data_IF_589239769910
#
_entry.id   IF_589239769910
#
_cell.length_a   1.000
_cell.length_b   1.000
_cell.length_c   1.000
_cell.angle_alpha   90.00
_cell.angle_beta   90.00
_cell.angle_gamma   90.00
#
_symmetry.space_group_name_H-M   'P 1'
#
loop_
_entity.id
_entity.type
_entity.pdbx_description
1 polymer ?
#
# COMPACT_ATOMS: atom_id res chain seq x y z
N UNK A 1 -7.22 9.78 -9.54
CA UNK A 1 -8.27 8.96 -9.90
C UNK A 1 -9.30 8.75 -8.40
N UNK A 2 -8.79 8.40 -6.93
CA UNK A 2 -9.34 8.08 -6.03
C UNK A 2 -9.88 9.60 -5.34
N UNK A 3 -9.56 11.07 -5.78
CA UNK A 3 -9.96 12.20 -4.97
C UNK A 3 -11.39 12.53 -6.07
N UNK A 4 -11.50 12.05 -7.68
CA UNK A 4 -12.32 12.52 -8.50
C UNK A 4 -13.55 11.40 -8.65
N UNK A 5 -13.42 10.52 -8.08
CA UNK A 5 -14.83 9.45 -8.03
C UNK A 5 -16.16 10.23 -7.61
N UNK A 6 -16.10 11.16 -6.24
CA UNK A 6 -17.21 11.51 -5.39
C UNK A 6 -17.95 12.81 -6.31
N UNK A 7 -17.28 13.24 -7.49
CA UNK A 7 -17.85 14.31 -8.04
C UNK A 7 -18.50 13.80 -9.05
N UNK A 8 -18.64 12.70 -9.40
CA UNK A 8 -19.09 12.17 -10.60
C UNK A 8 -20.00 11.26 -10.53
N UNK A 9 -20.12 10.68 -9.48
CA UNK A 9 -21.54 9.65 -9.06
C UNK A 9 -22.17 10.29 -7.37
N UNK A 10 -23.21 10.74 -7.62
CA UNK A 10 -24.07 11.48 -6.50
C UNK A 10 -25.02 9.75 -5.98
N UNK A 11 -24.74 8.51 -6.35
CA UNK A 11 -25.35 7.78 -6.38
C UNK A 11 -24.87 7.13 -5.27
N UNK A 12 -25.04 6.59 -3.95
CA UNK A 12 -24.05 5.60 -3.15
C UNK A 12 -24.11 4.56 -3.63
N UNK A 13 -24.93 3.32 -4.27
CA UNK A 13 -24.54 2.62 -4.77
C UNK A 13 -24.43 2.06 -5.40
N UNK A 14 -24.31 2.88 -6.66
CA UNK A 14 -23.41 2.87 -8.19
C UNK A 14 -21.52 3.31 -7.39
N UNK A 15 -21.64 4.23 -6.80
CA UNK A 15 -19.87 4.18 -6.16
C UNK A 15 -19.28 2.81 -5.36
N UNK A 16 -20.25 2.30 -4.62
CA UNK A 16 -19.67 0.81 -3.65
C UNK A 16 -19.21 -0.42 -5.14
N UNK A 17 -20.06 -0.18 -5.91
CA UNK A 17 -19.80 -0.92 -7.14
C UNK A 17 -18.98 -0.81 -8.19
N UNK A 18 -18.85 0.50 -8.44
CA UNK A 18 -17.35 0.66 -9.32
C UNK A 18 -16.09 0.39 -7.90
N UNK A 19 -16.21 0.92 -7.04
CA UNK A 19 -15.12 0.77 -5.86
C UNK A 19 -14.70 -0.73 -6.05
N UNK A 20 -15.91 -1.37 -5.95
CA UNK A 20 -15.30 -3.25 -5.87
C UNK A 20 -15.15 -3.80 -7.08
N UNK A 21 -15.67 -3.25 -8.19
CA UNK A 21 -15.25 -3.23 -9.90
C UNK A 21 -13.58 -3.02 -9.70
N UNK A 22 -13.35 -1.60 -9.33
CA UNK A 22 -12.24 -1.50 -9.25
C UNK A 22 -10.63 -1.69 -8.85
N UNK A 23 -10.89 -2.22 -7.03
CA UNK A 23 -10.17 -3.14 -6.65
C UNK A 23 -10.46 -4.16 -7.56
N UNK A 24 -10.95 -5.53 -7.70
CA UNK A 24 -11.24 -6.16 -8.39
C UNK A 24 -10.65 -6.18 -9.88
N UNK A 25 -10.64 -5.16 -10.25
CA UNK A 25 -9.52 -5.23 -11.61
C UNK A 25 -7.63 -4.95 -10.98
N UNK A 26 -7.73 -4.21 -9.97
CA UNK A 26 -6.30 -4.14 -9.19
C UNK A 26 -6.12 -5.35 -8.73
N UNK A 27 -6.95 -6.34 -8.12
CA UNK A 27 -6.54 -7.42 -7.60
C UNK A 27 -5.94 -8.55 -8.77
N UNK A 28 -7.34 -8.39 -10.18
CA UNK A 28 -6.48 -9.53 -11.07
C UNK A 28 -5.24 -9.22 -11.17
N UNK A 29 -5.46 -7.46 -11.64
CA UNK A 29 -3.98 -6.88 -12.81
C UNK A 29 -2.44 -7.33 -11.42
N UNK A 30 -2.68 -7.84 -10.08
CA UNK A 30 -1.27 -7.20 -9.34
C UNK A 30 -1.15 -8.81 -9.60
N UNK A 31 -2.03 -9.86 -9.70
CA UNK A 31 -2.27 -11.56 -9.51
C UNK A 31 -1.76 -11.71 -10.80
N UNK A 32 -2.60 -11.48 -11.79
CA UNK A 32 -2.20 -11.83 -13.39
C UNK A 32 -0.78 -11.21 -14.20
N UNK A 33 -0.22 -10.02 -13.74
CA UNK A 33 0.42 -9.25 -14.51
C UNK A 33 1.98 -10.36 -14.14
N UNK A 34 2.56 -10.32 -13.15
CA UNK A 34 3.31 -11.09 -12.71
C UNK A 34 3.44 -12.28 -13.72
N UNK A 35 2.38 -13.14 -13.55
CA UNK A 35 2.15 -14.40 -14.05
C UNK A 35 2.49 -14.54 -15.64
N UNK A 36 1.68 -13.55 -16.22
CA UNK A 36 1.33 -13.25 -17.69
C UNK A 36 2.66 -12.65 -18.18
N UNK A 37 3.26 -11.92 -17.47
CA UNK A 37 4.73 -11.12 -17.91
C UNK A 37 5.98 -12.54 -18.09
N UNK A 38 5.99 -12.96 -16.10
CA UNK A 38 6.72 -14.23 -16.45
C UNK A 38 6.20 -15.35 -17.73
N UNK A 39 5.91 -15.76 -17.60
CA UNK A 39 4.66 -16.70 -19.18
C UNK A 39 5.48 -16.16 -20.04
N UNK A 40 4.92 -14.80 -20.95
CA UNK A 40 5.61 -14.20 -21.82
C UNK A 40 7.15 -14.10 -21.73
N UNK A 41 7.49 -13.80 -20.74
CA UNK A 41 9.29 -13.68 -21.03
C UNK A 41 9.91 -15.16 -21.24
N UNK A 42 9.16 -16.52 -21.17
CA UNK A 42 9.56 -18.49 -21.98
C UNK A 42 9.54 -17.34 -23.55
N UNK A 43 8.76 -16.65 -23.68
CA UNK A 43 8.31 -16.61 -25.29
C UNK A 43 8.79 -15.37 -25.98
N UNK A 44 9.08 -14.76 -25.65
CA UNK A 44 9.62 -13.69 -26.03
C UNK A 44 10.87 -12.83 -25.04
N UNK A 45 11.55 -12.50 -25.62
CA UNK A 45 12.34 -11.19 -24.37
C UNK A 45 12.57 -10.23 -24.41
N UNK A 46 13.06 -10.43 -22.80
CA UNK A 46 12.49 -8.76 -22.08
C UNK A 46 12.71 -6.91 -22.81
N UNK A 47 13.35 -6.96 -23.69
CA UNK A 47 13.33 -5.64 -24.69
C UNK A 47 12.08 -5.97 -25.42
N UNK A 48 11.26 -6.46 -25.94
CA UNK A 48 10.13 -6.88 -26.57
C UNK A 48 9.01 -6.47 -25.21
N UNK A 49 8.96 -7.44 -24.19
CA UNK A 49 8.03 -7.04 -23.26
C UNK A 49 7.85 -5.45 -22.77
N UNK A 50 9.40 -4.69 -22.75
CA UNK A 50 9.75 -3.26 -22.32
C UNK A 50 9.21 -2.50 -23.85
N UNK A 51 8.93 -2.93 -24.75
CA UNK A 51 8.78 -2.07 -26.07
C UNK A 51 7.03 -2.17 -26.35
N UNK A 52 6.15 -3.44 -25.74
CA UNK A 52 5.15 -3.55 -25.39
C UNK A 52 4.22 -2.69 -23.92
N UNK A 53 5.47 -2.21 -23.48
CA UNK A 53 4.67 -1.63 -22.38
C UNK A 53 4.60 -0.10 -22.81
N UNK A 54 5.81 0.44 -23.31
CA UNK A 54 6.08 1.31 -24.31
C UNK A 54 4.36 1.78 -24.91
N UNK A 55 4.01 1.37 -26.02
CA UNK A 55 3.23 0.91 -26.88
C UNK A 55 1.64 1.11 -25.68
N UNK A 56 1.37 0.43 -24.65
CA UNK A 56 0.49 0.20 -23.59
C UNK A 56 0.62 1.69 -22.90
N UNK A 57 1.70 2.34 -22.70
CA UNK A 57 1.53 3.82 -22.22
C UNK A 57 0.98 4.86 -22.88
N UNK A 58 1.64 4.76 -24.20
CA UNK A 58 1.08 5.37 -25.42
C UNK A 58 -0.75 5.66 -25.40
N UNK A 59 -0.90 4.32 -25.73
CA UNK A 59 -2.73 4.29 -25.73
C UNK A 59 -3.27 4.49 -24.49
N UNK A 60 -2.30 4.39 -23.07
CA UNK A 60 -3.36 5.10 -21.86
C UNK A 60 -3.09 6.71 -22.17
N UNK A 61 -1.77 6.74 -22.46
CA UNK A 61 -1.42 8.74 -22.84
C UNK A 61 -3.06 9.31 -23.44
N UNK A 62 -3.28 8.77 -24.51
CA UNK A 62 -3.94 8.67 -25.54
C UNK A 62 -5.83 8.93 -24.71
N UNK A 63 -6.12 7.43 -24.50
CA UNK A 63 -7.37 7.25 -23.22
C UNK A 63 -7.65 8.67 -22.40
N UNK A 64 -6.18 9.06 -21.85
CA UNK A 64 -6.44 10.35 -20.95
C UNK A 64 -6.75 11.25 -21.41
N UNK A 65 -6.36 12.06 -22.59
CA UNK A 65 -6.24 13.17 -23.24
C UNK A 65 -7.54 12.85 -23.89
N UNK A 66 -8.43 11.92 -24.22
CA UNK A 66 -9.12 12.05 -25.10
C UNK A 66 -10.53 11.89 -23.37
N UNK A 67 -10.24 11.89 -22.79
CA UNK A 67 -11.36 12.28 -21.29
C UNK A 67 -11.66 13.62 -20.72
N UNK A 68 -12.50 14.16 -21.11
CA UNK A 68 -12.75 16.14 -20.09
C UNK A 68 -13.16 15.30 -18.86
N UNK A 69 -11.84 15.75 -18.17
CA UNK A 69 -12.05 15.86 -16.99
C UNK A 69 -12.77 17.57 -16.29
N UNK A 70 -13.84 16.97 -16.22
CA UNK A 70 -14.38 18.27 -15.34
C UNK A 70 -13.31 18.74 -14.37
N UNK A 71 -12.78 20.14 -14.23
CA UNK A 71 -11.78 21.49 -13.88
C UNK A 71 -12.63 21.34 -12.30
N UNK A 72 -12.14 20.91 -11.01
CA UNK A 72 -12.51 21.07 -9.64
C UNK A 72 -12.50 22.89 -9.70
N UNK A 73 -13.39 23.75 -9.53
CA UNK A 73 -13.78 24.83 -9.27
C UNK A 73 -12.11 25.13 -8.13
N UNK A 74 -11.94 26.28 -8.69
CA UNK A 74 -10.56 26.56 -8.19
C UNK A 74 -10.85 27.72 -7.08
N UNK A 75 -11.30 27.30 -5.87
CA UNK A 75 -12.00 28.19 -4.60
C UNK A 75 -10.66 28.64 -4.02
N UNK A 76 -10.37 29.90 -4.15
CA UNK A 76 -9.54 30.70 -3.08
C UNK A 76 -8.36 31.60 -3.62
N UNK A 77 -7.95 32.66 -2.96
CA UNK A 77 -7.05 33.51 -3.37
C UNK A 77 -5.59 33.14 -3.76
N UNK A 78 -4.92 33.47 -4.96
CA UNK A 78 -3.11 33.34 -4.85
C UNK A 78 -3.10 33.61 -3.72
N UNK A 79 -2.63 32.81 -2.92
CA UNK A 79 -1.48 32.74 -1.47
C UNK A 79 0.33 32.38 -1.76
N UNK A 80 0.92 32.40 -1.14
CA UNK A 80 2.21 32.31 -1.44
C UNK A 80 2.08 30.63 -1.58
N UNK A 81 3.26 30.20 -2.73
CA UNK A 81 3.43 28.77 -3.28
C UNK A 81 3.35 28.05 -1.54
N UNK A 82 4.60 28.73 -0.68
CA UNK A 82 5.12 28.25 0.25
C UNK A 82 4.51 27.87 1.60
N UNK A 83 3.74 28.88 1.65
CA UNK A 83 2.16 28.38 2.68
C UNK A 83 0.95 27.66 2.11
N UNK A 84 0.54 27.32 0.76
CA UNK A 84 0.00 26.31 0.56
C UNK A 84 0.88 25.55 0.59
N UNK A 85 2.00 25.13 0.41
CA UNK A 85 2.71 23.26 0.44
C UNK A 85 2.72 22.86 2.03
N UNK A 86 2.51 23.41 2.80
CA UNK A 86 3.02 23.18 4.18
C UNK A 86 2.01 23.14 4.62
N UNK A 87 1.02 24.04 4.06
CA UNK A 87 -0.60 24.06 5.12
C UNK A 87 -0.98 22.30 5.22
N UNK A 88 -0.74 21.55 4.15
CA UNK A 88 -1.26 20.18 4.16
C UNK A 88 -0.57 19.57 5.16
N UNK A 89 0.55 19.23 5.56
CA UNK A 89 1.77 18.85 6.49
C UNK A 89 1.11 19.45 7.82
N UNK A 90 0.31 21.13 8.11
CA UNK A 90 0.68 21.26 9.19
C UNK A 90 -1.20 21.28 9.78
N UNK A 91 -1.70 21.19 9.03
CA UNK A 91 -3.15 20.58 9.53
C UNK A 91 -3.03 19.10 9.45
N UNK A 92 -2.68 18.27 9.08
CA UNK A 92 -2.31 16.86 9.34
C UNK A 92 -1.92 16.69 10.71
N UNK A 93 -0.43 17.28 11.12
CA UNK A 93 0.16 17.36 12.74
C UNK A 93 -0.64 18.03 13.19
N UNK A 94 -1.31 18.75 13.10
CA UNK A 94 -2.25 19.66 14.19
C UNK A 94 -3.84 18.79 14.56
N UNK A 95 -4.00 17.85 13.75
CA UNK A 95 -5.26 16.98 13.55
C UNK A 95 -4.72 15.60 14.93
N UNK A 96 -5.43 15.32 16.02
CA UNK A 96 -4.78 14.05 16.62
C UNK A 96 -5.12 12.61 16.12
N UNK A 97 -6.29 12.42 15.42
CA UNK A 97 -6.24 11.59 14.50
C UNK A 97 -5.66 11.08 13.40
N UNK A 98 -4.81 11.68 12.68
CA UNK A 98 -3.66 12.02 11.99
C UNK A 98 -2.17 11.61 12.35
N UNK A 99 -2.36 12.03 13.49
CA UNK A 99 -0.83 12.10 14.26
C UNK A 99 -1.07 10.43 14.20
N UNK A 100 -2.37 10.09 14.80
CA UNK A 100 -2.23 8.40 14.58
C UNK A 100 -1.62 7.64 13.40
N UNK A 101 -2.61 8.25 12.66
CA UNK A 101 -2.28 7.73 10.96
C UNK A 101 -0.62 7.96 10.94
N UNK A 102 -0.03 8.77 11.46
CA UNK A 102 1.69 8.92 11.03
C UNK A 102 2.32 7.44 11.66
N UNK A 103 1.99 7.27 12.87
CA UNK A 103 2.44 6.22 14.16
C UNK A 103 2.51 4.95 12.92
N UNK A 104 1.40 4.95 12.41
CA UNK A 104 0.78 3.51 12.02
C UNK A 104 1.39 3.47 10.70
N UNK A 105 1.83 4.62 9.69
CA UNK A 105 2.63 4.47 8.75
C UNK A 105 3.80 4.09 9.10
N UNK A 106 4.60 4.46 10.02
CA UNK A 106 6.15 4.14 10.53
C UNK A 106 5.88 2.80 10.92
N UNK A 107 4.87 2.27 11.40
CA UNK A 107 5.01 0.66 11.91
C UNK A 107 4.97 -0.05 10.48
N UNK A 108 4.06 0.01 9.90
CA UNK A 108 4.14 -0.17 8.23
C UNK A 108 5.25 -0.20 7.42
N UNK A 109 5.93 1.00 7.57
CA UNK A 109 7.77 1.48 6.78
C UNK A 109 8.26 0.76 7.68
N UNK A 110 8.16 0.16 8.70
CA UNK A 110 9.09 -0.73 9.85
C UNK A 110 9.23 -2.07 9.35
N UNK A 111 8.02 -2.54 9.00
CA UNK A 111 7.64 -4.20 8.18
C UNK A 111 7.91 -4.04 7.23
N UNK A 112 7.46 -3.16 6.40
CA UNK A 112 7.96 -2.76 4.96
C UNK A 112 9.02 -2.55 4.66
N UNK A 113 10.02 -1.83 5.10
CA UNK A 113 11.61 -2.44 5.45
C UNK A 113 12.46 -3.70 5.19
N UNK A 114 11.63 -3.99 6.51
CA UNK A 114 12.18 -5.66 6.82
C UNK A 114 12.03 -6.40 5.96
N UNK A 115 10.71 -6.66 5.25
CA UNK A 115 10.21 -7.54 3.81
C UNK A 115 10.85 -6.84 2.28
N UNK A 116 10.60 -5.40 2.03
CA UNK A 116 11.22 -5.32 0.70
C UNK A 116 12.80 -5.20 0.59
N UNK A 117 13.49 -5.06 1.79
CA UNK A 117 15.30 -4.87 1.71
C UNK A 117 15.53 -5.64 2.68
N UNK A 118 15.28 -5.93 3.92
CA UNK A 118 15.86 -7.33 4.46
C UNK A 118 15.68 -8.92 3.98
N UNK A 119 14.52 -9.17 3.08
CA UNK A 119 14.31 -10.37 2.41
C UNK A 119 15.68 -10.63 1.90
N UNK A 120 16.33 -9.89 1.18
CA UNK A 120 17.52 -10.19 0.03
C UNK A 120 18.51 -10.41 0.54
N UNK A 121 18.49 -9.53 1.86
CA UNK A 121 19.91 -9.35 2.77
C UNK A 121 20.10 -10.94 3.32
N UNK A 122 18.73 -11.23 4.16
CA UNK A 122 18.40 -12.78 5.06
C UNK A 122 18.36 -13.82 4.17
N UNK A 123 17.81 -13.82 3.32
CA UNK A 123 17.64 -14.70 2.17
C UNK A 123 18.88 -15.49 1.50
N UNK A 124 19.77 -14.58 0.29
CA UNK A 124 20.43 -14.94 -0.12
C UNK A 124 21.74 -14.58 1.04
N UNK A 125 21.77 -13.93 1.45
CA UNK A 125 23.13 -13.30 2.20
C UNK A 125 23.28 -14.23 3.75
N UNK A 126 22.35 -14.16 4.26
CA UNK A 126 22.16 -15.24 6.00
C UNK A 126 22.15 -16.87 5.29
N UNK A 127 20.94 -17.15 4.57
CA UNK A 127 20.99 -17.84 4.68
C UNK A 127 20.91 -18.80 3.44
N UNK A 128 22.04 -18.40 2.15
CA UNK A 128 22.84 -18.86 1.28
C UNK A 128 21.87 -19.26 0.16
N UNK A 129 20.03 -18.92 -0.01
CA UNK A 129 19.33 -18.91 -0.79
C UNK A 129 19.25 -18.56 -2.17
N UNK A 130 18.38 -18.82 -3.04
CA UNK A 130 18.42 -18.06 -4.19
C UNK A 130 17.34 -17.37 -4.62
N UNK A 131 17.02 -17.02 -5.72
CA UNK A 131 16.76 -15.40 -6.35
C UNK A 131 15.16 -15.93 -6.06
N UNK A 132 14.58 -17.47 -6.29
CA UNK A 132 13.15 -18.32 -6.15
C UNK A 132 12.78 -18.65 -4.94
N UNK A 133 13.67 -18.34 -3.59
CA UNK A 133 13.09 -18.55 -2.53
C UNK A 133 12.94 -16.51 -1.89
N UNK A 134 13.43 -16.03 -2.48
CA UNK A 134 13.13 -14.80 -2.15
C UNK A 134 11.97 -14.10 -3.14
N UNK A 135 11.61 -14.80 -3.92
CA UNK A 135 10.24 -14.58 -4.88
C UNK A 135 9.55 -15.13 -3.85
N UNK A 136 9.96 -16.36 -3.26
CA UNK A 136 8.57 -17.13 -2.66
C UNK A 136 8.18 -16.36 -1.08
N UNK A 137 9.01 -15.71 -0.61
CA UNK A 137 9.55 -15.04 0.75
C UNK A 137 8.47 -13.92 0.71
N UNK A 138 8.80 -13.44 -0.65
CA UNK A 138 7.50 -11.71 -1.32
C UNK A 138 5.99 -12.38 -1.77
N UNK A 139 6.05 -13.76 -2.17
CA UNK A 139 4.56 -14.62 -2.47
C UNK A 139 3.82 -14.42 -1.33
N UNK A 140 4.81 -15.22 -0.36
CA UNK A 140 3.96 -15.42 0.89
C UNK A 140 3.40 -14.12 1.98
N UNK A 141 4.57 -12.82 1.49
CA UNK A 141 3.88 -11.62 2.38
C UNK A 141 2.13 -11.12 1.10
N UNK A 142 2.81 -11.32 0.02
CA UNK A 142 1.90 -11.12 -0.88
C UNK A 142 0.37 -11.53 -0.58
N UNK A 143 0.36 -13.03 -0.57
CA UNK A 143 -0.90 -13.76 -0.08
C UNK A 143 -1.24 -13.48 1.31
N UNK A 144 -0.56 -13.10 2.22
CA UNK A 144 -0.99 -12.71 3.73
C UNK A 144 -1.94 -10.95 3.58
N UNK A 145 -0.96 -10.88 2.93
CA UNK A 145 -1.87 -8.96 2.24
C UNK A 145 -3.19 -8.95 1.60
N UNK A 146 -3.24 -10.27 1.02
CA UNK A 146 -4.38 -10.53 -0.08
C UNK A 146 -5.60 -10.83 0.59
N UNK A 147 -5.18 -11.98 1.69
CA UNK A 147 -6.03 -12.84 2.37
C UNK A 147 -6.93 -12.22 3.64
N UNK A 148 -5.71 -10.85 4.01
CA UNK A 148 -6.21 -10.06 5.05
C UNK A 148 -6.90 -8.82 4.43
N UNK A 149 -6.72 -7.99 2.67
CA UNK A 149 -7.92 -7.24 1.71
C UNK A 149 -9.01 -8.05 1.53
N UNK A 150 -9.24 -9.30 1.24
CA UNK A 150 -10.49 -9.97 0.98
C UNK A 150 -11.50 -10.24 2.43
N UNK A 151 -10.96 -10.23 3.49
CA UNK A 151 -11.61 -10.59 4.54
C UNK A 151 -11.75 -9.10 5.45
N UNK A 152 -10.66 -7.94 5.38
CA UNK A 152 -11.07 -7.02 5.73
C UNK A 152 -12.08 -6.16 5.64
N UNK A 153 -12.98 -6.01 4.41
CA UNK A 153 -14.45 -5.66 4.59
C UNK A 153 -15.28 -6.14 5.75
N UNK A 154 -15.63 -7.36 5.72
CA UNK A 154 -16.20 -7.74 6.66
C UNK A 154 -16.06 -7.92 7.94
N UNK A 155 -14.59 -8.14 8.58
CA UNK A 155 -14.29 -7.10 9.85
C UNK A 155 -14.71 -5.33 9.97
N UNK A 156 -14.96 -5.05 8.82
CA UNK A 156 -14.97 -3.45 9.42
C UNK A 156 -16.12 -3.10 9.21
N UNK A 157 -17.12 -4.02 9.15
CA UNK A 157 -18.26 -4.02 9.10
C UNK A 157 -18.83 -4.26 10.83
N UNK A 158 -18.35 -5.08 11.29
CA UNK A 158 -18.58 -5.19 12.67
C UNK A 158 -17.15 -4.10 13.67
N UNK A 159 -16.11 -4.18 13.38
CA UNK A 159 -15.24 -3.51 14.04
C UNK A 159 -15.15 -1.97 13.79
N UNK A 160 -14.68 -1.22 14.75
CA UNK A 160 -14.41 0.53 14.31
C UNK A 160 -13.05 0.37 13.57
N UNK A 161 -12.83 1.27 12.82
CA UNK A 161 -11.55 1.34 11.40
C UNK A 161 -10.11 1.42 12.48
N UNK A 162 -10.31 2.09 13.71
CA UNK A 162 -9.30 2.41 14.88
C UNK A 162 -8.81 1.01 15.63
N UNK A 163 -9.84 0.23 15.64
CA UNK A 163 -9.40 -0.78 16.38
C UNK A 163 -8.87 -1.92 15.63
N UNK A 164 -9.11 -2.40 14.12
CA UNK A 164 -8.36 -2.98 13.69
C UNK A 164 -7.06 -2.22 13.22
N UNK A 165 -6.85 -0.89 12.83
CA UNK A 165 -5.32 -0.43 12.17
C UNK A 165 -4.19 -0.80 13.89
N UNK A 166 -4.83 -0.35 14.79
CA UNK A 166 -4.03 -0.30 16.31
C UNK A 166 -3.38 -1.91 16.36
N UNK A 167 -4.40 -2.48 16.70
CA UNK A 167 -4.36 -4.29 16.89
C UNK A 167 -3.47 -4.35 15.85
N UNK A 168 -3.55 -3.76 14.54
CA UNK A 168 -2.37 -4.52 13.27
C UNK A 168 -1.48 -4.04 13.78
N UNK A 169 -1.26 -2.71 13.67
CA UNK A 169 0.36 -2.11 14.20
C UNK A 169 0.78 -2.89 15.56
N UNK A 170 -0.14 -3.05 16.97
CA UNK A 170 0.68 -4.05 17.46
C UNK A 170 1.33 -5.61 17.04
N UNK A 171 0.20 -5.94 16.52
CA UNK A 171 0.35 -7.61 15.98
C UNK A 171 2.20 -7.20 14.89
N UNK A 172 2.15 -6.19 14.01
CA UNK A 172 3.56 -5.83 13.38
C UNK A 172 4.26 -5.59 14.31
N UNK A 173 4.26 -4.98 15.20
CA UNK A 173 5.35 -4.94 16.60
C UNK A 173 6.15 -5.95 17.19
N UNK A 174 4.75 -6.74 17.22
CA UNK A 174 5.06 -8.21 18.37
C UNK A 174 5.68 -8.69 17.25
N UNK A 175 5.20 -9.06 15.98
CA UNK A 175 5.99 -10.27 15.09
C UNK A 175 7.15 -9.70 14.51
N UNK A 176 7.72 -8.42 14.65
CA UNK A 176 8.93 -8.16 14.23
C UNK A 176 9.62 -8.44 15.24
N UNK A 177 9.37 -8.03 16.66
CA UNK A 177 9.98 -7.97 17.86
C UNK A 177 10.39 -9.44 18.12
N UNK A 178 9.63 -10.68 18.01
CA UNK A 178 9.51 -11.87 18.01
C UNK A 178 10.31 -12.36 17.30
N UNK A 179 10.38 -11.81 15.94
CA UNK A 179 11.03 -12.22 15.05
C UNK A 179 12.75 -12.15 15.02
N UNK A 180 13.35 -10.87 15.34
CA UNK A 180 14.76 -10.38 15.96
C UNK A 180 14.84 -11.11 16.65
N UNK A 181 14.30 -11.57 18.36
CA UNK A 181 14.87 -12.30 19.47
C UNK A 181 14.69 -13.67 18.68
N UNK A 182 13.86 -14.28 17.73
CA UNK A 182 14.73 -15.29 17.50
C UNK A 182 15.89 -15.58 16.63
N UNK A 183 16.17 -14.38 15.66
CA UNK A 183 17.39 -14.09 14.44
C UNK A 183 18.36 -14.00 15.21
N UNK A 184 18.73 -13.39 17.09
CA UNK A 184 19.67 -13.33 18.20
C UNK A 184 19.88 -14.70 18.45
N UNK A 185 18.56 -15.16 18.99
CA UNK A 185 19.04 -16.08 19.88
C UNK A 185 19.48 -17.80 19.19
N UNK A 186 18.92 -18.12 18.05
CA UNK A 186 18.86 -19.21 16.96
C UNK A 186 19.92 -19.39 15.75
N UNK A 187 20.81 -17.81 15.40
CA UNK A 187 21.67 -18.37 14.61
C UNK A 187 21.09 -18.38 13.02
N UNK A 188 21.78 -18.01 12.14
CA UNK A 188 21.06 -18.20 11.15
C UNK A 188 20.90 -19.40 10.36
N UNK A 189 20.73 -20.49 10.89
CA UNK A 189 20.54 -21.77 11.06
C UNK A 189 19.65 -21.98 10.11
N UNK A 190 19.52 -23.30 9.24
CA UNK A 190 18.28 -23.79 8.29
C UNK A 190 17.03 -23.52 9.34
N UNK A 191 16.74 -23.58 10.19
CA UNK A 191 15.57 -23.74 10.91
C UNK A 191 14.70 -22.12 10.79
N UNK A 192 15.72 -21.16 10.66
CA UNK A 192 15.31 -20.10 10.48
C UNK A 192 14.57 -19.74 9.26
N UNK A 193 15.03 -20.74 8.31
CA UNK A 193 13.95 -20.25 7.04
C UNK A 193 12.48 -21.19 7.29
N UNK A 194 12.31 -21.87 7.78
CA UNK A 194 11.18 -22.23 8.25
C UNK A 194 10.01 -21.25 9.06
N UNK A 195 10.78 -20.24 10.29
CA UNK A 195 9.88 -18.92 10.88
C UNK A 195 9.86 -17.94 9.66
N UNK A 196 10.37 -17.97 8.83
CA UNK A 196 10.66 -16.78 7.58
C UNK A 196 9.46 -16.81 6.97
N UNK A 197 8.83 -17.56 6.51
CA UNK A 197 7.69 -17.42 5.45
C UNK A 197 6.18 -17.49 6.17
N UNK A 198 5.79 -17.90 7.16
CA UNK A 198 5.27 -17.51 8.32
C UNK A 198 5.00 -16.15 8.43
N UNK A 199 6.34 -15.44 9.38
CA UNK A 199 6.41 -14.22 9.73
C UNK A 199 6.07 -13.05 8.54
N UNK A 200 6.21 -13.32 7.63
CA UNK A 200 6.18 -12.89 6.18
C UNK A 200 4.72 -13.00 5.75
N UNK A 201 4.23 -13.99 6.13
CA UNK A 201 2.43 -13.92 5.37
C UNK A 201 1.69 -12.88 6.85
N UNK A 202 2.00 -12.98 8.11
CA UNK A 202 1.84 -12.58 9.11
C UNK A 202 1.86 -11.36 9.06
N UNK A 203 3.01 -10.17 8.69
CA UNK A 203 3.50 -9.03 8.26
C UNK A 203 2.70 -8.56 7.35
N UNK A 204 2.42 -9.65 6.18
CA UNK A 204 1.42 -8.65 4.86
C UNK A 204 -0.02 -9.03 5.35
N UNK A 205 -0.74 -9.78 6.14
CA UNK A 205 -1.72 -9.54 7.09
C UNK A 205 -2.04 -8.19 7.80
N UNK A 206 -1.07 -7.60 8.61
CA UNK A 206 -0.73 -6.59 9.36
C UNK A 206 -0.67 -5.36 8.64
N UNK A 207 0.06 -5.35 7.85
CA UNK A 207 0.25 -4.17 6.74
C UNK A 207 -0.60 -3.85 5.83
N UNK A 208 -1.68 -5.16 5.58
CA UNK A 208 -2.58 -4.59 4.56
C UNK A 208 -4.09 -4.00 5.47
N UNK A 209 -4.22 -4.91 6.96
CA UNK A 209 -5.00 -4.21 7.45
C UNK A 209 -5.00 -2.71 8.41
N UNK A 210 -3.66 -2.43 8.29
CA UNK A 210 -3.49 -0.86 8.46
C UNK A 210 -3.78 -0.50 7.33
N UNK A 211 -2.76 -0.09 6.65
CA UNK A 211 -2.92 0.30 5.26
C UNK A 211 -4.93 0.75 4.52
N UNK A 212 -5.46 -0.46 4.44
CA UNK A 212 -6.34 0.14 3.48
C UNK A 212 -7.60 0.21 4.28
N UNK A 213 -8.06 0.88 5.40
CA UNK A 213 -8.27 1.69 6.37
C UNK A 213 -7.80 3.08 6.16
N UNK A 214 -6.67 3.10 5.95
CA UNK A 214 -6.18 4.41 6.12
C UNK A 214 -6.59 5.39 5.25
N UNK A 215 -6.89 4.97 4.00
CA UNK A 215 -7.70 5.83 2.96
C UNK A 215 -9.11 6.62 3.66
N UNK A 216 -10.15 5.92 4.64
CA UNK A 216 -10.64 5.68 4.61
C UNK A 216 -11.18 7.25 6.25
N UNK A 217 -10.00 6.57 6.66
CA UNK A 217 -9.60 7.79 8.43
C UNK A 217 -8.99 8.91 7.78
N UNK A 218 -8.25 9.05 7.03
CA UNK A 218 -7.80 9.91 5.93
C UNK A 218 -9.18 10.92 5.87
N UNK A 219 -9.96 10.38 4.65
CA UNK A 219 -11.06 11.06 4.39
C UNK A 219 -12.18 11.47 5.18
N UNK A 220 -12.42 11.12 6.27
CA UNK A 220 -13.33 11.14 7.84
C UNK A 220 -12.79 12.20 8.29
N UNK A 221 -11.25 12.72 8.63
CA UNK A 221 -10.85 13.63 9.12
C UNK A 221 -10.40 14.57 7.93
N UNK A 222 -10.46 14.76 6.64
CA UNK A 222 -10.04 15.75 5.80
C UNK A 222 -11.76 16.40 5.58
N UNK A 223 -11.76 17.93 5.50
CA UNK A 223 -12.87 18.95 5.05
C UNK A 223 -12.45 19.03 3.66
N UNK A 224 -14.10 19.27 2.87
CA UNK A 224 -13.97 18.96 1.46
C UNK A 224 -12.87 20.01 0.96
N UNK A 225 -12.58 20.68 1.24
CA UNK A 225 -12.17 21.88 0.63
C UNK A 225 -10.28 21.50 1.04
N UNK A 226 -9.77 20.67 1.64
CA UNK A 226 -8.55 20.35 2.26
C UNK A 226 -8.18 19.13 2.03
N UNK A 227 -9.24 18.00 1.34
CA UNK A 227 -8.56 17.27 0.98
C UNK A 227 -7.37 16.99 0.17
N UNK A 228 -7.32 17.59 -1.12
CA UNK A 228 -6.38 17.55 -1.92
C UNK A 228 -5.15 17.84 -1.09
N UNK A 229 -4.55 18.50 -0.31
CA UNK A 229 -3.51 19.10 0.53
C UNK A 229 -3.39 17.76 1.70
N UNK A 230 -4.46 17.25 2.15
CA UNK A 230 -4.12 16.33 3.45
C UNK A 230 -3.53 14.92 2.40
N UNK A 231 -4.34 14.32 1.51
CA UNK A 231 -3.72 13.46 0.48
C UNK A 231 -2.50 13.64 0.49
N UNK A 232 -1.81 14.74 -0.20
CA UNK A 232 -0.74 14.51 -0.46
C UNK A 232 0.63 14.93 0.66
N UNK A 233 -0.27 15.30 1.90
CA UNK A 233 0.82 15.64 2.79
C UNK A 233 0.91 14.12 3.34
N UNK A 234 -0.32 13.03 3.73
CA UNK A 234 -0.03 11.51 3.73
C UNK A 234 0.87 11.12 2.73
N UNK A 235 0.90 11.47 1.76
CA UNK A 235 1.60 10.44 0.75
C UNK A 235 3.13 11.03 1.13
N UNK A 236 3.70 12.40 1.18
CA UNK A 236 4.77 13.10 1.70
C UNK A 236 5.10 12.46 3.12
N UNK A 237 4.44 12.48 4.08
CA UNK A 237 5.23 11.71 4.96
C UNK A 237 4.72 10.49 5.45
N UNK A 238 4.05 10.05 4.60
CA UNK A 238 4.61 8.16 4.58
C UNK A 238 5.59 7.69 4.13
N UNK A 239 6.17 8.76 3.49
CA UNK A 239 7.86 8.10 2.37
C UNK A 239 8.81 8.67 2.91
N UNK A 240 8.51 9.60 4.20
CA UNK A 240 9.12 10.00 5.13
C UNK A 240 9.51 8.78 5.98
N UNK A 241 8.42 8.22 6.40
CA UNK A 241 8.74 6.82 7.39
C UNK A 241 9.77 5.92 6.74
N UNK A 242 9.83 5.94 5.68
CA UNK A 242 10.35 4.71 4.57
C UNK A 242 11.70 5.10 4.76
N UNK A 243 12.26 6.70 4.96
CA UNK A 243 13.67 6.88 5.15
C UNK A 243 14.20 6.40 6.28
#
# INVERSE_FOLDING_TARGET
FQATIPDVLPDENAYTRALSLSRLAYDMESLLSPTLAAALLTLVSFNWLFFGTVIGFFCSAALVVSVTIPQPSAVGPRRRLYDDMTRGVRIYLATPRLRGLFALNLSVAAAGSMVFVNTVVLVKGAMGGTDGDVALALACFGGGSMAAALLLPRLLDRLPDRGIMLSSAGMLAVVLFSFGVAMTSFGADGRLGYALLPTWVLLGVGYSAVMTPSGRLLRRSAGAPDRPALFAAQFALSHVCWL
#
